data_IF_780334675198
#
_entry.id   IF_780334675198
#
_cell.length_a   1.000
_cell.length_b   1.000
_cell.length_c   1.000
_cell.angle_alpha   90.00
_cell.angle_beta   90.00
_cell.angle_gamma   90.00
#
_symmetry.space_group_name_H-M   'P 1'
#
loop_
_entity.id
_entity.type
_entity.pdbx_description
1 polymer ?
#
# COMPACT_ATOMS: atom_id res chain seq x y z
N UNK A 1 -1.89 -8.65 12.84
CA UNK A 1 -2.80 -8.56 11.52
C UNK A 1 -3.91 -9.13 12.01
N UNK A 2 -3.98 -10.94 12.23
CA UNK A 2 -5.34 -11.44 12.77
C UNK A 2 -6.46 -10.80 14.19
N UNK A 3 -5.88 -9.62 14.73
CA UNK A 3 -6.32 -8.94 15.96
C UNK A 3 -7.06 -7.82 14.88
N UNK A 4 -6.32 -7.56 13.94
CA UNK A 4 -7.01 -6.25 13.42
C UNK A 4 -8.36 -6.31 12.69
N UNK A 5 -8.20 -7.75 12.04
CA UNK A 5 -9.92 -8.53 11.31
C UNK A 5 -11.12 -8.80 12.87
N UNK A 6 -10.25 -9.12 13.77
CA UNK A 6 -11.32 -8.83 15.28
C UNK A 6 -11.74 -7.56 15.49
N UNK A 7 -10.80 -7.03 15.11
CA UNK A 7 -11.10 -5.31 15.58
C UNK A 7 -12.21 -4.58 14.94
N UNK A 8 -11.36 -4.47 13.55
CA UNK A 8 -12.62 -4.36 12.71
C UNK A 8 -12.73 -5.15 11.01
N UNK A 9 -13.29 -5.88 11.13
CA UNK A 9 -13.16 -6.53 9.52
C UNK A 9 -13.43 -6.19 8.66
N UNK A 10 -14.37 -4.53 8.05
CA UNK A 10 -14.29 -3.91 7.16
C UNK A 10 -13.33 -2.72 6.21
N UNK A 11 -12.74 -2.84 6.86
CA UNK A 11 -10.88 -2.48 7.48
C UNK A 11 -10.33 -2.98 6.51
N UNK A 12 -10.06 -4.63 6.51
CA UNK A 12 -9.98 -5.09 5.56
C UNK A 12 -9.81 -5.72 4.46
N UNK A 13 -9.26 -5.97 3.40
CA UNK A 13 -10.28 -6.69 2.42
C UNK A 13 -8.77 -7.64 1.91
N UNK A 14 -9.84 -8.79 1.23
CA UNK A 14 -8.41 -9.32 0.75
C UNK A 14 -9.05 -10.00 -1.01
N UNK A 15 -7.61 -9.81 -1.48
CA UNK A 15 -7.82 -9.68 -2.85
C UNK A 15 -7.09 -11.13 -3.60
N UNK A 16 -8.26 -12.18 -3.82
CA UNK A 16 -8.24 -13.40 -4.29
C UNK A 16 -7.01 -13.71 -5.03
N UNK A 17 -7.16 -13.09 -6.45
CA UNK A 17 -6.07 -13.61 -7.37
C UNK A 17 -4.48 -12.91 -6.89
N UNK A 18 -4.04 -11.88 -6.55
CA UNK A 18 -3.28 -11.91 -6.01
C UNK A 18 -2.57 -11.81 -4.79
N UNK A 19 -3.90 -12.86 -4.08
CA UNK A 19 -3.05 -13.45 -2.52
C UNK A 19 -2.43 -12.71 -1.49
N UNK A 20 -3.91 -11.35 -1.82
CA UNK A 20 -2.71 -10.44 -0.69
C UNK A 20 -3.92 -9.73 0.29
N UNK A 21 -3.63 -9.00 1.67
CA UNK A 21 -4.74 -8.68 2.22
C UNK A 21 -4.38 -6.80 1.76
N UNK A 22 -5.37 -6.07 1.90
CA UNK A 22 -4.68 -4.65 2.36
C UNK A 22 -5.79 -4.17 3.71
N UNK A 23 -5.50 -3.30 4.05
CA UNK A 23 -5.81 -2.68 5.31
C UNK A 23 -6.04 -0.92 5.25
N UNK A 24 -7.31 -0.69 4.96
CA UNK A 24 -7.46 0.63 4.65
C UNK A 24 -7.24 1.66 5.93
N UNK A 25 -6.43 2.71 5.84
CA UNK A 25 -6.41 3.47 6.71
C UNK A 25 -7.21 4.51 6.40
N UNK A 26 -7.38 5.21 6.16
CA UNK A 26 -8.26 6.02 5.26
C UNK A 26 -8.01 7.26 4.51
N UNK A 27 -8.71 7.62 3.65
CA UNK A 27 -7.58 9.19 1.78
C UNK A 27 -6.68 8.26 1.59
N UNK A 28 -7.03 7.33 1.19
CA UNK A 28 -5.65 6.84 0.33
C UNK A 28 -4.59 6.12 0.68
N UNK A 29 -4.47 6.19 1.98
CA UNK A 29 -3.64 5.47 2.82
C UNK A 29 -3.40 4.25 3.11
N UNK A 30 -3.16 3.23 2.50
CA UNK A 30 -3.62 1.70 3.04
C UNK A 30 -1.93 0.50 3.20
N UNK A 31 -2.01 -0.31 4.15
CA UNK A 31 -0.86 -0.96 4.04
C UNK A 31 -1.12 -2.53 3.59
N UNK A 32 -0.77 -2.80 2.74
CA UNK A 32 -1.04 -3.90 1.82
C UNK A 32 0.49 -5.41 2.40
N UNK A 33 -0.03 -6.86 2.83
CA UNK A 33 0.66 -7.80 2.84
C UNK A 33 0.53 -8.85 2.26
N UNK A 34 1.13 -9.86 1.56
CA UNK A 34 1.16 -11.12 1.00
C UNK A 34 0.46 -12.26 2.32
N UNK A 35 -0.04 -13.56 2.05
CA UNK A 35 -0.88 -14.31 2.74
C UNK A 35 0.22 -15.07 3.03
N UNK A 36 1.58 -15.52 2.52
CA UNK A 36 2.55 -15.83 2.33
C UNK A 36 3.76 -15.41 1.77
N UNK A 37 4.61 -15.25 2.86
CA UNK A 37 6.31 -14.61 2.48
C UNK A 37 6.54 -15.32 1.22
N UNK A 38 7.05 -14.52 0.55
CA UNK A 38 7.48 -14.64 -1.07
C UNK A 38 6.95 -15.40 -1.96
N UNK A 39 5.11 -14.98 -1.76
CA UNK A 39 4.46 -15.40 -2.76
C UNK A 39 4.20 -14.50 -3.88
N UNK A 40 4.62 -13.40 -3.31
CA UNK A 40 4.54 -11.80 -4.51
C UNK A 40 6.02 -11.28 -4.48
N UNK A 41 5.90 -10.49 -5.43
CA UNK A 41 6.99 -9.75 -5.42
C UNK A 41 7.64 -9.05 -4.44
N UNK A 42 6.25 -8.27 -3.43
CA UNK A 42 6.60 -7.82 -2.00
C UNK A 42 5.56 -8.34 -1.03
N UNK A 43 6.52 -8.53 0.02
CA UNK A 43 5.60 -9.05 1.27
C UNK A 43 4.84 -8.29 2.10
N UNK A 44 5.12 -6.85 1.98
CA UNK A 44 4.15 -6.05 2.53
C UNK A 44 4.33 -4.59 1.63
N UNK A 45 3.38 -3.75 1.59
CA UNK A 45 3.48 -2.53 0.86
C UNK A 45 2.89 -1.74 1.66
N UNK A 46 3.50 -0.16 2.18
CA UNK A 46 2.83 0.71 2.46
C UNK A 46 2.47 1.76 1.30
N UNK A 47 1.12 1.85 1.25
CA UNK A 47 0.85 3.12 0.19
C UNK A 47 -0.01 4.03 1.09
N UNK A 48 0.96 5.48 0.35
CA UNK A 48 0.51 6.88 1.24
C UNK A 48 -0.05 7.98 0.07
N UNK A 49 -0.95 8.24 0.26
CA UNK A 49 -2.05 9.41 -0.78
C UNK A 49 -0.52 10.63 -0.90
N UNK A 50 -0.02 10.91 -1.90
CA UNK A 50 0.64 11.90 -2.31
C UNK A 50 0.27 13.15 -1.99
N UNK A 51 -0.87 13.58 -2.20
CA UNK A 51 -1.02 15.00 -1.77
C UNK A 51 -0.97 15.71 -1.11
N UNK A 52 -1.14 15.43 0.16
CA UNK A 52 -1.63 15.29 1.17
C UNK A 52 0.22 15.94 1.85
N UNK A 53 1.33 15.14 1.17
CA UNK A 53 2.45 15.22 1.78
C UNK A 53 3.53 16.27 0.47
N UNK A 54 3.12 15.87 -0.73
CA UNK A 54 3.39 17.49 -1.22
C UNK A 54 2.81 18.51 -1.37
N UNK A 55 1.88 18.73 -0.59
CA UNK A 55 1.53 19.63 -0.25
C UNK A 55 1.80 20.33 0.96
N UNK A 56 2.88 19.77 2.02
CA UNK A 56 3.77 19.85 3.22
C UNK A 56 4.87 20.05 2.62
N UNK A 57 5.42 20.08 1.45
CA UNK A 57 6.88 19.75 1.12
C UNK A 57 7.29 18.92 0.44
N UNK A 58 7.04 18.02 0.68
CA UNK A 58 7.78 16.61 0.27
C UNK A 58 8.10 17.05 -1.32
N UNK A 59 9.08 16.72 -1.95
CA UNK A 59 9.37 16.86 -3.35
C UNK A 59 9.88 15.24 -3.52
N UNK A 60 9.09 15.00 -4.90
CA UNK A 60 9.03 13.36 -5.09
C UNK A 60 10.40 13.39 -5.86
N UNK A 61 10.97 14.72 -6.46
CA UNK A 61 12.47 14.40 -6.93
C UNK A 61 13.53 13.67 -6.11
N UNK A 62 13.02 14.05 -4.96
CA UNK A 62 14.44 13.48 -3.72
C UNK A 62 13.63 12.35 -2.67
N UNK A 63 13.42 11.52 -3.79
CA UNK A 63 12.77 10.02 -3.27
C UNK A 63 13.84 9.58 -3.64
N UNK A 64 15.17 9.30 -4.00
CA UNK A 64 16.22 8.56 -4.53
C UNK A 64 16.73 7.98 -3.25
N UNK A 65 17.33 6.53 -2.87
CA UNK A 65 17.45 6.26 -1.55
C UNK A 65 16.95 6.25 -0.37
N UNK A 66 15.10 6.74 -0.44
CA UNK A 66 14.70 6.79 0.41
C UNK A 66 14.22 5.27 0.88
N UNK A 67 13.72 4.56 -0.11
CA UNK A 67 13.37 3.68 -0.08
C UNK A 67 11.82 3.55 -0.41
N UNK A 68 11.40 5.03 -0.66
CA UNK A 68 9.91 5.42 -1.09
C UNK A 68 9.81 5.72 -2.63
N UNK A 69 9.11 5.53 -3.49
CA UNK A 69 8.60 5.22 -4.50
C UNK A 69 7.17 6.02 -4.87
N UNK A 70 7.23 6.51 -6.16
CA UNK A 70 5.65 7.48 -6.49
C UNK A 70 5.64 6.39 -7.55
N UNK A 71 4.53 6.73 -7.44
CA UNK A 71 3.53 6.23 -8.53
C UNK A 71 2.15 6.86 -9.09
N UNK A 72 2.29 7.50 -9.89
CA UNK A 72 1.30 8.20 -10.63
C UNK A 72 -0.41 6.87 -10.38
N UNK A 73 -1.46 8.13 -10.37
CA UNK A 73 -3.02 7.81 -10.54
C UNK A 73 -2.80 6.57 -11.67
N UNK A 74 -4.21 5.44 -11.22
CA UNK A 74 -3.90 4.45 -12.48
C UNK A 74 -5.80 4.22 -12.52
N UNK A 75 -5.76 4.01 -13.39
CA UNK A 75 -7.48 3.40 -13.33
C UNK A 75 -7.33 1.80 -12.78
N UNK A 76 -6.08 1.19 -12.98
CA UNK A 76 -6.03 -0.04 -12.33
C UNK A 76 -6.32 -0.22 -10.99
N UNK A 77 -7.35 -0.55 -11.07
CA UNK A 77 -7.60 -0.61 -9.05
C UNK A 77 -7.03 -1.85 -8.04
N UNK A 78 -6.61 -2.45 -8.76
CA UNK A 78 -5.32 -3.73 -8.08
C UNK A 78 -6.70 -4.12 -6.75
N UNK A 79 -8.13 -4.66 -7.57
CA UNK A 79 -9.39 -5.02 -6.84
C UNK A 79 -9.22 -4.48 -5.51
N UNK A 80 -8.96 -2.75 -5.02
CA UNK A 80 -9.02 -2.16 -4.04
C UNK A 80 -9.61 -0.75 -4.22
N UNK A 81 -10.25 -0.18 -5.55
CA UNK A 81 -10.59 1.06 -5.96
C UNK A 81 -9.63 1.97 -6.08
N UNK A 82 -10.03 3.54 -6.83
CA UNK A 82 -9.47 4.49 -7.50
C UNK A 82 -8.20 4.50 -6.79
N UNK A 83 -6.82 4.34 -7.50
CA UNK A 83 -5.41 4.53 -6.73
C UNK A 83 -5.06 6.23 -7.35
N UNK A 84 -5.45 6.64 -6.66
CA UNK A 84 -4.76 8.68 -7.04
C UNK A 84 -3.11 8.34 -6.95
N UNK A 85 -2.73 9.76 -6.70
CA UNK A 85 -1.38 9.79 -6.80
C UNK A 85 -0.62 9.06 -5.23
N UNK A 86 0.21 8.07 -5.56
CA UNK A 86 1.19 7.48 -4.36
C UNK A 86 2.52 7.68 -4.09
N UNK A 87 2.24 7.34 -2.59
CA UNK A 87 3.92 7.08 -2.07
C UNK A 87 4.22 5.78 -1.69
N UNK A 88 4.63 4.85 -2.20
CA UNK A 88 5.15 3.34 -1.83
C UNK A 88 5.92 3.17 -1.11
N UNK A 89 6.21 2.05 -0.24
CA UNK A 89 7.48 1.55 0.11
C UNK A 89 7.52 0.07 0.69
N UNK A 90 7.89 -0.53 -0.44
CA UNK A 90 7.89 -1.91 -0.40
C UNK A 90 8.83 -2.60 0.31
N UNK A 91 8.39 -3.55 1.33
CA UNK A 91 9.42 -4.75 1.73
C UNK A 91 9.46 -5.88 1.41
N UNK A 92 10.38 -6.58 1.28
CA UNK A 92 10.70 -8.07 1.24
C UNK A 92 10.92 -8.94 2.64
N UNK A 93 10.34 -9.37 3.30
CA UNK A 93 10.22 -9.44 4.43
C UNK A 93 11.17 -11.50 4.62
N UNK A 94 11.19 -11.98 3.56
CA UNK A 94 11.65 -13.71 3.84
C UNK A 94 13.02 -13.40 3.58
N UNK A 95 14.05 -12.39 3.84
CA UNK A 95 15.45 -12.40 4.00
C UNK A 95 15.86 -13.35 5.10
#
# INVERSE_FOLDING_TARGET
MRRLLKANSEMIKYHEDQKHFGLKLGDGNEVQWTEKLGLNDADMIFVLKAEPLVKAGLDLNKLEGSGWVFKEASSDDMGMGANPDQIVKIYDIKK
#
